data_IF_574068172106
#
_entry.id   IF_574068172106
#
_cell.length_a   1.000
_cell.length_b   1.000
_cell.length_c   1.000
_cell.angle_alpha   90.00
_cell.angle_beta   90.00
_cell.angle_gamma   90.00
#
_symmetry.space_group_name_H-M   'P 1'
#
loop_
_entity.id
_entity.type
_entity.pdbx_description
1 polymer ?
#
# COMPACT_ATOMS: atom_id res chain seq x y z
N UNK A 1 -32.91 -3.11 -23.85
CA UNK A 1 -31.91 -2.67 -24.65
C UNK A 1 -30.12 -3.34 -23.36
N UNK A 2 -29.32 -3.97 -23.28
CA UNK A 2 -28.76 -3.96 -22.13
C UNK A 2 -27.67 -3.19 -23.05
N UNK A 3 -27.26 -2.31 -21.97
CA UNK A 3 -26.08 -1.35 -22.32
C UNK A 3 -24.18 -2.47 -21.82
N UNK A 4 -23.94 -2.83 -22.63
CA UNK A 4 -22.89 -3.51 -23.22
C UNK A 4 -21.62 -2.58 -22.66
N UNK A 5 -21.21 -2.26 -20.99
CA UNK A 5 -20.01 -1.69 -20.91
C UNK A 5 -19.22 -2.54 -21.58
N UNK A 6 -17.98 -1.46 -22.49
CA UNK A 6 -16.78 -1.91 -22.97
C UNK A 6 -15.21 -1.33 -22.21
N UNK A 7 -15.77 -0.56 -20.96
CA UNK A 7 -14.72 -0.16 -20.22
C UNK A 7 -14.59 -0.95 -18.87
N UNK A 8 -13.21 -0.97 -18.64
CA UNK A 8 -12.68 -1.76 -17.28
C UNK A 8 -12.43 -0.72 -16.81
N UNK A 9 -12.99 -1.18 -15.38
CA UNK A 9 -11.90 0.04 -13.94
C UNK A 9 -10.84 -1.26 -12.89
N UNK A 10 -9.89 0.22 -12.95
CA UNK A 10 -9.16 -0.41 -11.81
C UNK A 10 -8.84 0.41 -10.91
N UNK A 11 -8.15 -0.31 -9.79
CA UNK A 11 -8.03 0.36 -8.41
C UNK A 11 -6.75 -0.13 -7.63
N UNK A 12 -6.32 0.99 -7.07
CA UNK A 12 -5.01 0.75 -7.00
C UNK A 12 -4.62 1.72 -5.70
N UNK A 13 -4.36 1.51 -4.40
CA UNK A 13 -4.04 2.44 -3.31
C UNK A 13 -2.19 2.36 -2.90
N UNK A 14 -1.73 3.07 -2.86
CA UNK A 14 -0.31 3.15 -1.96
C UNK A 14 -0.44 3.61 -0.40
N UNK A 15 0.10 2.89 0.27
CA UNK A 15 -0.23 2.77 1.78
C UNK A 15 1.54 2.88 2.17
N UNK A 16 1.75 3.21 3.16
CA UNK A 16 2.64 3.16 3.87
C UNK A 16 3.04 2.10 5.15
N UNK A 17 3.89 1.06 5.10
CA UNK A 17 4.23 0.29 5.84
C UNK A 17 5.03 0.51 7.84
N UNK A 18 4.28 0.56 8.75
CA UNK A 18 4.72 0.89 10.06
C UNK A 18 4.87 -0.47 10.50
N UNK A 19 5.67 -0.13 11.72
CA UNK A 19 6.07 -1.44 12.90
C UNK A 19 5.02 -0.72 13.56
N UNK A 20 5.05 -2.11 14.53
CA UNK A 20 3.32 -1.61 15.47
C UNK A 20 3.43 -0.28 16.45
N UNK A 21 4.71 0.29 16.45
CA UNK A 21 4.94 1.56 16.92
C UNK A 21 4.16 2.54 16.63
N UNK A 22 3.65 2.33 14.85
CA UNK A 22 3.37 3.80 14.11
C UNK A 22 4.11 3.94 13.15
N UNK A 23 5.57 3.66 13.29
CA UNK A 23 6.39 4.03 12.43
C UNK A 23 6.60 3.55 11.31
N UNK A 24 7.41 4.20 10.13
CA UNK A 24 7.94 3.99 8.93
C UNK A 24 9.03 2.88 9.08
N UNK A 25 8.66 1.99 8.09
CA UNK A 25 9.30 1.09 8.18
C UNK A 25 9.90 1.00 6.95
N UNK A 26 11.28 1.13 6.66
CA UNK A 26 12.07 1.13 5.36
C UNK A 26 12.45 -0.47 4.84
N UNK A 27 11.60 -0.96 4.08
CA UNK A 27 11.98 -2.23 3.71
C UNK A 27 10.74 -2.97 3.05
N UNK A 28 10.22 -2.15 2.50
CA UNK A 28 8.56 -2.86 1.86
C UNK A 28 9.01 -3.92 1.02
N UNK A 29 9.83 -4.29 -0.19
CA UNK A 29 10.60 -5.31 -0.73
C UNK A 29 10.88 -6.59 0.34
N UNK A 30 12.05 -6.07 1.12
CA UNK A 30 11.70 -7.66 1.65
C UNK A 30 10.42 -7.96 2.81
N UNK A 31 9.59 -6.83 2.73
CA UNK A 31 7.93 -7.10 3.36
C UNK A 31 7.08 -8.25 2.24
N UNK A 32 7.68 -7.49 1.52
CA UNK A 32 6.84 -8.43 0.03
C UNK A 32 7.25 -9.75 -0.66
N UNK A 33 8.21 -9.75 -0.20
CA UNK A 33 9.20 -11.09 -0.84
C UNK A 33 8.57 -12.80 -1.10
N UNK A 34 8.44 -13.04 0.32
CA UNK A 34 7.53 -13.93 0.78
C UNK A 34 6.13 -13.94 -0.26
N UNK A 35 5.48 -12.58 -0.83
CA UNK A 35 4.62 -12.78 -1.41
C UNK A 35 4.53 -12.86 -3.25
N UNK A 36 5.68 -12.77 -3.61
CA UNK A 36 6.39 -12.41 -4.87
C UNK A 36 5.54 -13.71 -5.63
N UNK A 37 6.24 -14.82 -5.01
CA UNK A 37 5.35 -16.01 -5.64
C UNK A 37 4.26 -16.58 -5.71
N UNK A 38 2.99 -15.98 -4.93
CA UNK A 38 1.84 -15.69 -4.59
C UNK A 38 0.67 -15.24 -5.42
N UNK A 39 -0.49 -15.78 -5.90
CA UNK A 39 -1.15 -14.94 -6.34
C UNK A 39 -1.35 -13.24 -5.82
N UNK A 40 -0.74 -12.85 -4.72
CA UNK A 40 -0.98 -11.59 -4.52
C UNK A 40 0.24 -10.61 -5.10
N UNK A 41 1.63 -11.52 -5.46
CA UNK A 41 2.93 -10.65 -6.12
C UNK A 41 2.41 -9.84 -7.48
N UNK A 42 1.58 -10.44 -8.22
CA UNK A 42 0.67 -9.97 -9.08
C UNK A 42 -0.05 -8.49 -8.89
N UNK A 43 -0.30 -8.18 -7.63
CA UNK A 43 -1.44 -7.00 -7.12
C UNK A 43 -0.81 -6.13 -5.86
N UNK A 44 0.53 -7.05 -5.42
CA UNK A 44 1.51 -6.03 -4.06
C UNK A 44 2.43 -5.45 -4.66
N UNK A 45 3.10 -4.23 -4.96
CA UNK A 45 4.21 -3.78 -5.43
C UNK A 45 5.10 -3.09 -4.59
N UNK A 46 5.95 -3.02 -4.12
CA UNK A 46 6.90 -1.82 -3.70
C UNK A 46 6.83 -0.63 -4.52
N UNK A 47 6.77 0.65 -3.59
CA UNK A 47 6.56 1.65 -4.55
C UNK A 47 8.18 2.61 -4.34
N UNK A 48 8.11 3.70 -5.10
CA UNK A 48 9.59 4.57 -5.09
C UNK A 48 10.12 4.72 -3.70
N UNK A 49 9.19 4.86 -3.02
CA UNK A 49 9.68 4.86 -1.75
C UNK A 49 9.65 3.52 -0.71
N UNK A 50 10.89 3.02 0.24
CA UNK A 50 11.40 1.67 0.27
C UNK A 50 10.29 1.67 1.87
N UNK A 51 9.40 2.55 1.91
CA UNK A 51 8.46 2.36 2.64
C UNK A 51 7.10 2.47 2.56
N UNK A 52 7.01 2.43 0.92
CA UNK A 52 5.46 2.05 0.63
C UNK A 52 5.07 0.69 -0.36
N UNK A 53 4.08 0.05 -0.27
CA UNK A 53 3.14 -0.34 -0.78
C UNK A 53 1.82 -0.15 -1.67
N UNK A 54 2.34 -0.35 -2.70
CA UNK A 54 1.21 -0.28 -3.78
C UNK A 54 0.37 -1.62 -3.93
N UNK A 55 -1.24 -2.10 -3.64
CA UNK A 55 -2.05 -2.56 -4.24
C UNK A 55 -3.19 -2.25 -4.84
N UNK A 56 -3.21 -3.20 -5.75
CA UNK A 56 -3.76 -3.34 -7.07
C UNK A 56 -5.29 -4.27 -7.32
N UNK A 57 -6.30 -3.82 -7.94
CA UNK A 57 -7.32 -4.87 -8.18
C UNK A 57 -6.98 -5.20 -9.67
N UNK A 58 -7.17 -6.58 -10.12
CA UNK A 58 -7.42 -6.61 -11.70
C UNK A 58 -8.70 -5.83 -11.70
N UNK A 59 -8.37 -5.07 -12.90
CA UNK A 59 -9.29 -4.33 -13.43
C UNK A 59 -10.87 -5.14 -13.67
N UNK A 60 -12.08 -4.79 -13.48
CA UNK A 60 -13.64 -5.45 -14.01
C UNK A 60 -14.64 -4.20 -14.42
N UNK A 61 -15.58 -4.99 -14.80
CA UNK A 61 -16.39 -4.06 -15.55
C UNK A 61 -17.33 -3.26 -14.37
N UNK A 62 -17.25 -3.41 -13.10
CA UNK A 62 -18.18 -2.47 -12.24
C UNK A 62 -17.17 -2.12 -10.81
N UNK A 63 -17.79 -1.31 -9.94
CA UNK A 63 -16.82 -0.64 -9.20
C UNK A 63 -17.06 -1.26 -7.78
N UNK A 64 -18.36 -2.46 -8.07
CA UNK A 64 -18.22 -3.37 -6.74
C UNK A 64 -17.27 -4.26 -7.20
N UNK A 65 -17.34 -5.06 -8.43
CA UNK A 65 -16.64 -6.26 -8.38
C UNK A 65 -14.61 -5.70 -8.44
N UNK A 66 -14.53 -4.29 -8.69
CA UNK A 66 -13.22 -3.81 -8.24
C UNK A 66 -13.05 -3.47 -6.66
N UNK A 67 -13.83 -3.34 -6.00
CA UNK A 67 -13.88 -2.79 -4.61
C UNK A 67 -13.83 -4.47 -3.60
N UNK A 68 -14.46 -5.25 -4.33
CA UNK A 68 -14.28 -6.81 -3.60
C UNK A 68 -13.24 -7.51 -4.04
N UNK A 69 -12.56 -7.08 -5.07
CA UNK A 69 -11.37 -7.87 -5.81
C UNK A 69 -10.05 -7.17 -4.93
N UNK A 70 -10.25 -5.65 -4.75
CA UNK A 70 -8.92 -5.08 -3.71
C UNK A 70 -8.95 -5.35 -2.66
N UNK A 71 -10.64 -5.76 -1.75
CA UNK A 71 -10.85 -5.90 -0.51
C UNK A 71 -10.03 -7.54 -0.09
N UNK A 72 -10.12 -8.35 -1.00
CA UNK A 72 -9.78 -9.32 -0.75
C UNK A 72 -7.89 -9.56 -0.78
N UNK A 73 -7.68 -9.43 -1.98
CA UNK A 73 -6.15 -8.87 -1.96
C UNK A 73 -5.73 -7.79 -0.41
N UNK A 74 -6.39 -6.85 -0.26
CA UNK A 74 -5.76 -6.15 1.09
C UNK A 74 -5.86 -7.10 2.23
N UNK A 75 -7.24 -7.34 2.37
CA UNK A 75 -7.42 -8.55 3.70
C UNK A 75 -6.13 -9.62 3.80
N UNK A 76 -5.76 -10.23 2.46
CA UNK A 76 -4.35 -11.38 2.36
C UNK A 76 -3.11 -10.68 2.69
N UNK A 77 -2.59 -9.05 2.74
CA UNK A 77 -1.48 -8.62 2.85
C UNK A 77 -1.52 -7.63 3.64
N UNK A 78 -2.77 -7.57 4.77
CA UNK A 78 -3.01 -7.02 6.08
C UNK A 78 -2.60 -8.68 6.80
N UNK A 79 -3.37 -10.11 6.83
CA UNK A 79 -2.96 -10.87 7.36
C UNK A 79 -1.01 -11.43 6.76
N UNK A 80 -1.03 -10.70 5.78
CA UNK A 80 1.18 -11.28 5.82
C UNK A 80 1.41 -9.96 6.95
N UNK A 81 1.09 -8.91 6.81
CA UNK A 81 1.99 -7.76 7.27
C UNK A 81 1.87 -7.83 9.21
N UNK A 82 0.31 -8.73 9.50
CA UNK A 82 0.38 -9.00 10.76
C UNK A 82 1.20 -10.01 11.49
N UNK A 83 2.34 -10.92 10.41
CA UNK A 83 2.77 -11.80 10.94
C UNK A 83 4.03 -11.98 11.34
N UNK A 84 4.51 -10.34 10.86
CA UNK A 84 5.58 -9.52 11.18
C UNK A 84 5.60 -8.48 12.16
N UNK A 85 4.78 -8.42 12.20
CA UNK A 85 4.39 -7.29 13.76
C UNK A 85 4.45 -5.81 13.22
N UNK A 86 3.97 -5.72 11.94
CA UNK A 86 3.90 -4.58 11.04
C UNK A 86 2.54 -4.21 10.31
N UNK A 87 2.18 -3.03 9.73
CA UNK A 87 0.79 -2.97 9.40
C UNK A 87 1.01 -1.87 8.06
N UNK A 88 -0.42 -1.50 7.38
CA UNK A 88 -0.08 -0.58 6.39
C UNK A 88 -0.84 0.38 6.58
N UNK A 89 -0.81 1.82 6.21
CA UNK A 89 -1.93 3.35 6.27
C UNK A 89 -2.04 3.81 4.90
N UNK A 90 -2.79 3.77 4.34
CA UNK A 90 -2.99 5.14 3.17
C UNK A 90 -2.82 6.45 3.49
N UNK A 91 -2.57 6.89 4.18
CA UNK A 91 -1.62 8.17 4.37
C UNK A 91 -1.04 8.71 2.63
N UNK A 92 -2.10 10.32 2.51
CA UNK A 92 -1.49 10.97 1.20
C UNK A 92 -0.18 11.51 1.79
N UNK A 93 -0.20 12.57 2.70
CA UNK A 93 1.18 12.81 3.03
C UNK A 93 1.74 12.13 3.95
N UNK A 94 3.43 12.40 4.01
CA UNK A 94 3.90 11.77 4.47
C UNK A 94 3.71 11.70 6.46
N UNK A 95 3.58 10.81 7.19
CA UNK A 95 3.24 10.92 8.42
C UNK A 95 3.77 11.87 9.04
N UNK A 96 3.58 12.62 10.21
CA UNK A 96 4.35 13.53 11.08
C UNK A 96 5.48 12.93 11.66
N UNK A 97 6.76 13.04 11.57
CA UNK A 97 7.98 12.78 12.54
C UNK A 97 8.75 11.18 11.87
N UNK A 98 8.29 10.75 10.76
CA UNK A 98 8.35 10.16 9.98
C UNK A 98 10.23 10.63 8.81
N UNK A 99 10.16 11.71 8.68
CA UNK A 99 11.66 11.94 7.99
C UNK A 99 12.83 11.33 8.40
N UNK A 100 13.40 10.40 7.57
CA UNK A 100 14.55 9.70 7.77
C UNK A 100 15.79 11.14 8.32
N UNK A 101 16.48 10.96 9.21
CA UNK A 101 17.23 11.89 9.85
C UNK A 101 18.14 12.28 8.78
N UNK A 102 18.37 11.91 7.12
CA UNK A 102 18.76 12.43 6.23
C UNK A 102 18.81 13.37 5.64
N UNK A 103 17.42 13.74 5.86
CA UNK A 103 17.04 15.08 4.93
C UNK A 103 16.44 16.17 6.07
N UNK A 104 17.98 16.71 6.66
CA UNK A 104 17.52 17.79 7.66
C UNK A 104 17.52 19.42 6.36
N UNK A 105 16.68 19.41 5.72
CA UNK A 105 15.96 20.27 5.15
C UNK A 105 14.79 20.37 4.29
N UNK A 106 13.94 20.18 5.15
CA UNK A 106 12.39 20.28 4.86
C UNK A 106 12.04 21.03 6.05
N UNK A 107 11.82 22.28 5.76
CA UNK A 107 12.05 23.21 6.34
C UNK A 107 10.57 23.54 7.46
N UNK A 108 10.25 22.83 8.84
CA UNK A 108 9.48 23.15 9.67
C UNK A 108 10.69 24.22 10.79
N UNK A 109 10.30 25.05 10.69
CA UNK A 109 10.80 25.97 12.11
C UNK A 109 10.05 24.84 12.92
N UNK A 110 9.94 24.37 13.75
CA UNK A 110 9.35 24.44 15.44
C UNK A 110 10.06 25.29 16.10
N UNK A 111 8.44 26.24 15.99
CA UNK A 111 8.48 27.57 17.11
C UNK A 111 8.54 26.65 18.69
N UNK A 112 9.74 26.97 19.38
CA UNK A 112 9.68 27.01 21.00
C UNK A 112 10.85 27.62 20.82
#
# INVERSE_FOLDING_TARGET
MTIKRTSMLGLEIEMFVLNEQGKLVNGADTILEPIESKRLGKYAKPELSKAQVELIAAAKPSIRDCAVAFTENLAELVGKLRRRDTDCFPWAPTPPGSCPASTARCGMRQRG
#
